data_IF_294947795454
#
_entry.id   IF_294947795454
#
_cell.length_a   1.000
_cell.length_b   1.000
_cell.length_c   1.000
_cell.angle_alpha   90.00
_cell.angle_beta   90.00
_cell.angle_gamma   90.00
#
_symmetry.space_group_name_H-M   'P 1'
#
loop_
_entity.id
_entity.type
_entity.pdbx_description
1 polymer ?
#
# COMPACT_ATOMS: atom_id res chain seq x y z
N UNK A 1 23.36 5.26 -22.36
CA UNK A 1 21.65 5.73 -22.52
C UNK A 1 21.76 6.61 -21.37
N UNK A 2 21.44 8.11 -21.19
CA UNK A 2 21.23 8.77 -20.26
C UNK A 2 20.10 8.13 -19.46
N UNK A 3 19.44 8.13 -17.95
CA UNK A 3 18.29 7.66 -18.08
C UNK A 3 17.44 8.99 -17.94
N UNK A 4 15.81 8.81 -18.89
CA UNK A 4 15.09 10.15 -19.40
C UNK A 4 14.23 10.31 -18.27
N UNK A 5 14.61 11.89 -17.84
CA UNK A 5 13.38 11.95 -16.78
C UNK A 5 12.06 12.39 -17.60
N UNK A 6 10.95 12.53 -16.43
CA UNK A 6 10.05 12.40 -17.11
C UNK A 6 9.30 14.38 -17.04
N UNK A 7 8.83 14.25 -18.17
CA UNK A 7 8.83 15.67 -18.42
C UNK A 7 7.43 16.36 -17.74
N UNK A 8 6.55 15.59 -17.22
CA UNK A 8 5.34 15.58 -16.08
C UNK A 8 5.86 15.94 -14.69
N UNK A 9 6.40 15.27 -14.32
CA UNK A 9 7.27 15.10 -12.58
C UNK A 9 8.84 15.54 -12.61
N UNK A 10 10.03 15.78 -13.85
CA UNK A 10 11.01 16.24 -13.88
C UNK A 10 11.83 14.59 -13.58
N UNK A 11 11.22 13.79 -12.67
CA UNK A 11 12.17 12.52 -11.75
C UNK A 11 12.59 11.20 -12.98
N UNK A 12 13.51 10.97 -12.73
CA UNK A 12 14.14 9.82 -13.78
C UNK A 12 13.02 8.86 -13.96
N UNK A 13 12.90 7.99 -15.11
CA UNK A 13 11.91 7.42 -15.39
C UNK A 13 12.54 6.29 -15.11
N UNK A 14 11.97 5.18 -14.13
CA UNK A 14 12.46 3.52 -14.07
C UNK A 14 11.66 2.83 -14.85
N UNK A 15 10.08 3.25 -14.83
CA UNK A 15 9.06 3.11 -16.20
C UNK A 15 8.43 3.74 -16.91
N UNK A 16 9.25 3.51 -18.19
CA UNK A 16 8.66 4.62 -19.04
C UNK A 16 7.74 3.69 -19.93
N UNK A 17 6.58 4.84 -19.94
CA UNK A 17 5.19 4.29 -20.61
C UNK A 17 5.09 5.16 -22.08
N UNK A 18 4.69 4.61 -23.13
CA UNK A 18 4.95 5.07 -24.68
C UNK A 18 3.71 5.46 -24.96
N UNK A 19 3.92 6.69 -25.41
CA UNK A 19 2.62 7.29 -26.30
C UNK A 19 2.54 6.92 -27.58
N UNK A 20 1.72 6.74 -28.36
CA UNK A 20 1.26 6.37 -30.09
C UNK A 20 2.56 7.55 -30.64
N UNK A 21 2.72 8.27 -29.79
CA UNK A 21 3.61 9.47 -30.98
C UNK A 21 4.88 8.95 -30.33
N UNK A 22 5.86 8.37 -29.48
CA UNK A 22 6.80 7.92 -29.20
C UNK A 22 7.43 8.68 -27.92
N UNK A 23 6.47 9.60 -27.45
CA UNK A 23 6.94 10.74 -26.42
C UNK A 23 6.71 9.53 -24.78
N UNK A 24 7.55 9.68 -23.74
CA UNK A 24 7.74 9.46 -23.15
C UNK A 24 7.01 9.78 -21.50
N UNK A 25 6.70 8.91 -20.56
CA UNK A 25 5.81 9.40 -19.29
C UNK A 25 6.34 8.35 -18.07
N UNK A 26 6.12 8.70 -17.14
CA UNK A 26 6.01 7.69 -16.23
C UNK A 26 4.97 7.09 -16.14
N UNK A 27 5.04 6.45 -15.14
CA UNK A 27 3.85 4.94 -14.78
C UNK A 27 2.87 5.87 -13.45
N UNK A 28 3.51 7.27 -12.81
CA UNK A 28 3.32 7.49 -12.01
C UNK A 28 2.19 8.77 -12.33
N UNK A 29 2.81 10.06 -13.48
CA UNK A 29 2.21 10.30 -14.31
C UNK A 29 0.87 9.84 -15.18
N UNK A 30 1.00 8.35 -15.85
CA UNK A 30 -0.36 7.73 -16.91
C UNK A 30 -1.20 8.63 -16.25
N UNK A 31 -1.41 8.12 -14.43
CA UNK A 31 -2.73 7.66 -13.81
C UNK A 31 -2.90 9.20 -13.87
N UNK A 32 -2.39 10.58 -13.49
CA UNK A 32 -2.53 12.09 -13.28
C UNK A 32 -3.35 12.34 -14.77
N UNK A 33 -2.69 12.07 -15.82
CA UNK A 33 -2.53 12.55 -17.13
C UNK A 33 -4.23 11.87 -17.96
N UNK A 34 -4.66 11.11 -16.94
CA UNK A 34 -6.01 10.49 -17.78
C UNK A 34 -7.47 10.74 -16.91
N UNK A 35 -7.80 11.41 -18.16
CA UNK A 35 -9.07 11.28 -17.80
C UNK A 35 -10.32 10.40 -18.18
N UNK A 36 -11.01 9.93 -17.02
CA UNK A 36 -12.01 8.81 -17.34
C UNK A 36 -13.81 9.35 -17.43
N UNK A 37 -14.46 9.02 -18.74
CA UNK A 37 -15.53 9.30 -19.44
C UNK A 37 -17.01 8.11 -18.58
N UNK A 38 -17.84 8.72 -18.28
CA UNK A 38 -18.89 7.90 -18.18
C UNK A 38 -18.87 6.49 -18.83
N UNK A 39 -18.20 6.59 -19.98
CA UNK A 39 -18.21 5.02 -20.60
C UNK A 39 -17.30 4.09 -20.39
N UNK A 40 -16.80 4.00 -19.15
CA UNK A 40 -15.47 3.93 -18.53
C UNK A 40 -14.23 3.33 -19.43
N UNK A 41 -14.00 4.75 -20.04
CA UNK A 41 -13.16 4.73 -21.44
C UNK A 41 -12.00 5.94 -20.60
N UNK A 42 -10.59 5.73 -20.95
CA UNK A 42 -9.99 7.01 -20.14
C UNK A 42 -9.31 7.85 -21.57
N UNK A 43 -9.35 9.10 -21.69
CA UNK A 43 -8.47 9.96 -23.23
C UNK A 43 -7.08 10.46 -21.98
N UNK A 44 -5.86 9.63 -22.66
CA UNK A 44 -4.56 10.50 -22.60
C UNK A 44 -4.20 11.03 -23.16
N UNK A 45 -3.84 12.71 -22.74
CA UNK A 45 -3.08 13.49 -23.85
C UNK A 45 -1.36 13.63 -23.80
N UNK A 46 -0.75 13.21 -24.57
CA UNK A 46 0.94 13.62 -24.69
C UNK A 46 1.17 15.09 -24.42
N UNK A 47 2.02 15.11 -23.14
CA UNK A 47 2.37 16.40 -22.76
C UNK A 47 3.32 17.10 -23.60
N UNK A 48 3.96 16.41 -24.31
CA UNK A 48 4.96 17.39 -25.23
C UNK A 48 4.39 17.41 -26.69
N UNK A 49 3.33 16.34 -26.99
CA UNK A 49 2.83 17.27 -28.66
C UNK A 49 1.51 17.05 -28.37
N UNK A 50 0.94 16.90 -27.81
CA UNK A 50 -0.59 17.31 -27.40
C UNK A 50 -1.34 16.18 -27.87
N UNK A 51 -0.98 15.56 -28.65
CA UNK A 51 -1.71 14.10 -29.26
C UNK A 51 -2.38 13.05 -28.40
N UNK A 52 -3.60 13.00 -28.62
CA UNK A 52 -4.31 12.10 -27.76
C UNK A 52 -5.13 10.93 -27.95
N UNK A 53 -4.37 9.72 -26.60
CA UNK A 53 -5.27 8.68 -26.90
C UNK A 53 -6.37 8.07 -25.79
N UNK A 54 -7.13 7.38 -26.89
CA UNK A 54 -8.05 6.74 -26.06
C UNK A 54 -8.24 5.35 -25.81
N UNK A 55 -7.58 5.30 -24.43
CA UNK A 55 -7.59 3.47 -24.19
C UNK A 55 -9.04 2.92 -22.95
N UNK A 56 -9.54 1.82 -23.12
CA UNK A 56 -10.35 1.24 -22.48
C UNK A 56 -10.08 1.74 -20.87
N UNK A 57 -11.15 1.85 -19.69
CA UNK A 57 -10.49 2.10 -17.95
C UNK A 57 -9.53 1.32 -17.33
N UNK A 58 -9.04 0.51 -18.03
CA UNK A 58 -7.78 -0.91 -17.34
C UNK A 58 -7.22 -0.92 -18.02
N UNK A 59 -7.02 -0.30 -19.12
CA UNK A 59 -6.13 -0.42 -20.23
C UNK A 59 -4.81 0.31 -19.58
N UNK A 60 -3.56 -0.03 -20.10
CA UNK A 60 -2.42 1.09 -19.54
C UNK A 60 -1.61 2.04 -21.02
N UNK A 61 -1.05 2.02 -21.35
CA UNK A 61 -0.23 3.08 -22.33
C UNK A 61 1.31 1.70 -22.02
N UNK A 62 1.77 1.68 -23.59
CA UNK A 62 2.34 0.17 -23.84
C UNK A 62 4.07 0.87 -22.65
N UNK A 63 4.59 0.00 -22.06
CA UNK A 63 5.92 -0.04 -21.51
C UNK A 63 6.66 -0.10 -22.52
N UNK A 64 8.18 0.75 -22.05
CA UNK A 64 8.92 1.13 -23.53
C UNK A 64 9.95 -0.06 -23.01
N UNK A 65 9.55 -1.45 -23.71
CA UNK A 65 10.49 -2.75 -24.05
C UNK A 65 11.82 -2.14 -24.31
N UNK A 66 12.86 -1.61 -23.63
CA UNK A 66 14.15 -2.33 -23.98
C UNK A 66 14.67 -3.42 -23.28
N UNK A 67 14.12 -4.22 -24.24
CA UNK A 67 14.84 -6.09 -24.01
C UNK A 67 13.97 -6.79 -22.53
N UNK A 68 13.43 -7.04 -22.57
CA UNK A 68 13.13 -8.42 -21.92
C UNK A 68 13.08 -9.57 -22.47
N UNK A 69 13.82 -9.47 -23.42
CA UNK A 69 14.70 -10.93 -24.24
C UNK A 69 16.12 -10.85 -24.18
N UNK A 70 17.55 -10.34 -22.59
CA UNK A 70 18.28 -10.88 -22.93
C UNK A 70 18.83 -10.33 -21.81
N UNK A 71 18.18 -11.06 -20.64
CA UNK A 71 18.53 -10.57 -19.11
C UNK A 71 19.16 -12.49 -18.45
N UNK A 72 19.14 -12.94 -19.51
CA UNK A 72 20.27 -13.81 -19.40
C UNK A 72 21.69 -13.26 -19.64
N UNK A 73 22.95 -13.17 -18.49
CA UNK A 73 24.22 -12.96 -18.96
C UNK A 73 24.07 -11.29 -19.75
N UNK A 74 24.59 -10.31 -19.01
CA UNK A 74 25.25 -8.90 -19.50
C UNK A 74 25.51 -8.49 -17.71
N UNK A 75 26.31 -8.96 -17.68
CA UNK A 75 27.77 -8.21 -16.64
C UNK A 75 28.56 -7.44 -17.35
N UNK A 76 27.56 -6.01 -17.22
CA UNK A 76 28.15 -4.51 -17.93
C UNK A 76 29.12 -4.68 -16.09
N UNK A 77 30.30 -5.23 -16.33
CA UNK A 77 31.19 -4.54 -15.22
C UNK A 77 31.58 -3.73 -16.05
N UNK A 78 30.68 -2.58 -15.48
CA UNK A 78 31.11 -1.09 -14.90
C UNK A 78 32.02 -0.88 -14.04
N UNK A 79 33.03 -2.13 -13.57
CA UNK A 79 34.34 -2.32 -12.57
C UNK A 79 34.80 -0.74 -11.89
N UNK A 80 33.85 0.16 -12.94
CA UNK A 80 34.72 1.64 -12.17
C UNK A 80 33.78 2.47 -11.64
N UNK A 81 34.48 3.29 -10.45
CA UNK A 81 33.94 4.16 -9.92
C UNK A 81 34.56 5.62 -9.99
N UNK A 82 34.00 6.92 -9.49
CA UNK A 82 34.85 7.99 -9.79
C UNK A 82 35.48 8.83 -8.48
N UNK A 83 36.53 8.74 -8.67
CA UNK A 83 37.39 9.08 -7.29
C UNK A 83 37.08 10.36 -6.54
N UNK A 84 36.43 10.56 -5.48
CA UNK A 84 35.69 12.02 -5.25
C UNK A 84 36.92 12.92 -5.21
N UNK A 85 38.56 12.83 -4.77
CA UNK A 85 39.44 13.95 -4.99
C UNK A 85 39.65 14.19 -6.48
N UNK A 86 40.14 13.38 -7.66
CA UNK A 86 40.14 13.54 -8.75
C UNK A 86 39.07 13.79 -9.85
N UNK A 87 37.90 13.60 -9.71
CA UNK A 87 37.11 13.08 -10.06
C UNK A 87 36.98 12.16 -11.59
N UNK A 88 38.29 11.54 -11.63
CA UNK A 88 38.08 10.36 -12.88
C UNK A 88 37.74 9.00 -12.77
N UNK A 89 37.30 8.50 -13.49
CA UNK A 89 36.74 7.15 -13.18
C UNK A 89 38.12 6.42 -13.16
N UNK A 90 38.03 5.12 -12.56
CA UNK A 90 38.80 4.11 -12.07
C UNK A 90 38.36 2.79 -11.85
N UNK A 91 39.57 2.05 -11.76
CA UNK A 91 38.97 0.53 -11.39
C UNK A 91 38.58 0.59 -9.90
N UNK A 92 37.24 -0.02 -9.92
CA UNK A 92 37.22 -0.91 -7.96
C UNK A 92 38.01 -1.35 -8.03
N UNK A 93 39.28 -2.40 -8.72
CA UNK A 93 40.20 -2.66 -7.99
C UNK A 93 40.98 -1.37 -6.97
N UNK A 94 41.50 -0.48 -7.33
CA UNK A 94 42.00 1.06 -7.54
C UNK A 94 41.28 1.78 -6.08
N UNK A 95 40.33 1.39 -5.91
CA UNK A 95 39.00 2.03 -4.80
C UNK A 95 39.53 1.93 -3.45
N UNK A 96 40.17 3.05 -2.49
CA UNK A 96 39.62 3.16 -1.48
C UNK A 96 39.00 3.83 -0.55
N UNK A 97 38.03 3.34 0.63
CA UNK A 97 36.94 4.10 1.24
C UNK A 97 37.76 4.73 2.41
N UNK A 98 37.75 6.10 1.93
CA UNK A 98 38.62 7.10 3.26
C UNK A 98 37.36 7.31 4.68
N UNK A 99 37.68 6.74 5.67
CA UNK A 99 36.69 6.93 7.15
C UNK A 99 36.45 8.36 7.72
N UNK A 100 38.09 9.42 7.43
CA UNK A 100 38.09 10.59 8.31
C UNK A 100 37.37 11.67 6.85
N UNK A 101 37.13 11.24 5.52
CA UNK A 101 36.63 12.32 4.71
C UNK A 101 35.30 11.73 5.17
N UNK A 102 34.80 10.36 5.04
CA UNK A 102 32.97 10.09 5.04
C UNK A 102 32.83 10.49 6.82
N UNK A 103 33.25 10.80 7.67
CA UNK A 103 32.83 11.04 8.89
C UNK A 103 32.86 12.35 8.47
N UNK A 104 33.31 13.65 8.08
CA UNK A 104 33.60 14.77 8.05
C UNK A 104 32.71 15.19 6.63
N UNK A 105 32.08 14.79 5.84
CA UNK A 105 31.24 15.14 4.71
C UNK A 105 30.20 14.06 4.87
N UNK A 106 29.74 13.64 6.30
CA UNK A 106 28.59 12.59 6.77
C UNK A 106 27.95 11.81 5.13
N UNK A 107 28.63 10.82 3.98
CA UNK A 107 28.85 10.26 3.33
C UNK A 107 30.10 9.68 2.56
N UNK A 108 29.55 8.65 2.23
CA UNK A 108 30.83 6.89 2.01
C UNK A 108 31.49 8.60 0.95
N UNK A 109 32.83 8.62 0.94
CA UNK A 109 33.89 8.96 0.41
C UNK A 109 34.66 8.12 -0.16
N UNK A 110 34.78 7.74 -1.29
CA UNK A 110 35.48 6.83 -2.33
C UNK A 110 36.59 7.55 -3.29
N UNK A 111 38.03 7.01 -2.73
CA UNK A 111 39.32 8.14 -3.61
C UNK A 111 40.11 6.52 -4.00
N UNK A 112 40.62 6.84 -5.12
CA UNK A 112 41.72 6.03 -5.46
C UNK A 112 43.36 6.24 -5.03
N UNK A 113 43.89 4.64 -4.73
CA UNK A 113 44.90 4.38 -4.35
C UNK A 113 46.01 5.97 -4.67
N UNK A 114 45.87 6.27 -5.62
CA UNK A 114 46.82 7.33 -6.10
C UNK A 114 46.88 8.61 -5.14
N UNK A 115 45.43 8.79 -5.43
CA UNK A 115 44.83 10.18 -4.11
C UNK A 115 44.63 9.91 -2.85
N UNK A 116 44.91 8.65 -2.52
CA UNK A 116 44.70 8.47 -1.14
C UNK A 116 46.80 8.56 -0.41
N UNK A 117 47.39 7.80 -1.26
CA UNK A 117 48.73 8.66 -0.60
C UNK A 117 48.67 10.17 -1.18
N UNK A 118 48.38 11.06 -1.90
CA UNK A 118 48.62 12.05 -2.31
C UNK A 118 48.29 13.20 -1.90
N UNK A 119 46.77 12.99 -1.20
CA UNK A 119 45.98 14.39 -1.11
C UNK A 119 45.35 13.58 0.16
N UNK A 120 44.65 12.17 0.64
CA UNK A 120 44.51 11.67 1.82
C UNK A 120 45.66 10.98 2.84
N UNK A 121 46.63 11.89 2.55
CA UNK A 121 47.74 11.37 3.62
C UNK A 121 47.98 11.38 4.85
N UNK A 122 48.04 10.41 5.37
CA UNK A 122 47.75 10.15 6.98
C UNK A 122 46.20 10.12 7.58
N UNK A 123 45.58 10.37 6.34
CA UNK A 123 43.96 9.56 6.65
C UNK A 123 43.69 8.02 6.79
N UNK A 124 42.73 7.58 7.81
CA UNK A 124 42.71 6.31 8.19
C UNK A 124 41.89 5.65 6.45
N UNK A 125 42.00 4.92 6.05
CA UNK A 125 41.81 4.50 5.32
C UNK A 125 41.29 2.41 4.68
N UNK A 126 40.44 2.04 4.30
CA UNK A 126 40.17 0.51 4.08
C UNK A 126 39.80 0.17 2.64
N UNK A 127 40.41 -0.78 1.66
CA UNK A 127 40.09 -1.15 0.90
C UNK A 127 38.78 -1.44 0.66
N UNK A 128 37.93 -0.72 -0.29
CA UNK A 128 36.64 -0.50 -0.82
C UNK A 128 35.86 -2.44 -1.47
N UNK A 129 35.04 -2.56 -0.48
CA UNK A 129 34.51 -3.96 -1.20
C UNK A 129 32.62 -3.32 -1.59
N UNK A 130 32.70 -4.36 -2.54
CA UNK A 130 31.47 -3.86 -3.12
C UNK A 130 30.65 -5.10 -3.29
N UNK A 131 29.79 -4.84 -2.46
CA UNK A 131 28.91 -6.37 -2.30
C UNK A 131 27.99 -6.36 -3.67
N UNK A 132 27.78 -7.05 -4.23
CA UNK A 132 26.68 -7.62 -5.64
C UNK A 132 25.23 -7.91 -5.02
N UNK A 133 24.21 -7.28 -5.65
CA UNK A 133 22.96 -7.46 -5.43
C UNK A 133 22.18 -8.72 -4.83
N UNK A 134 23.28 -9.66 -4.95
CA UNK A 134 22.04 -11.24 -4.20
C UNK A 134 22.76 -11.03 -2.45
N UNK A 135 24.09 -10.47 -2.39
CA UNK A 135 24.87 -10.20 -1.26
C UNK A 135 23.90 -8.93 -0.54
N UNK A 136 23.74 -7.82 -1.00
CA UNK A 136 23.02 -6.79 -0.27
C UNK A 136 21.59 -7.29 0.34
N UNK A 137 20.84 -7.75 -1.03
CA UNK A 137 19.47 -8.69 -0.73
C UNK A 137 19.67 -9.69 0.77
N UNK A 138 20.77 -10.86 0.21
CA UNK A 138 20.59 -11.84 1.93
C UNK A 138 20.61 -10.76 3.02
N UNK A 139 21.81 -9.93 2.90
CA UNK A 139 22.22 -9.26 4.51
C UNK A 139 21.05 -8.03 4.85
N UNK A 140 19.93 -7.52 4.25
CA UNK A 140 19.19 -6.83 4.28
C UNK A 140 17.57 -7.70 4.55
N UNK A 141 17.82 -9.08 3.91
CA UNK A 141 16.67 -10.09 4.52
C UNK A 141 16.69 -10.31 5.93
N UNK A 142 18.43 -10.82 6.17
CA UNK A 142 18.49 -11.59 7.37
C UNK A 142 18.05 -10.28 8.16
N UNK A 143 18.10 -8.97 8.47
CA UNK A 143 17.61 -7.91 9.30
C UNK A 143 16.43 -7.96 9.21
N UNK A 144 15.35 -8.22 8.40
CA UNK A 144 14.24 -7.76 8.05
C UNK A 144 13.41 -8.65 8.56
N UNK A 145 14.01 -10.17 8.80
CA UNK A 145 13.01 -11.22 9.79
C UNK A 145 12.23 -10.72 11.21
N UNK A 146 12.74 -9.50 11.76
CA UNK A 146 11.70 -8.48 12.77
C UNK A 146 10.95 -7.94 12.29
N UNK A 147 11.04 -7.27 11.35
CA UNK A 147 9.44 -6.83 10.35
C UNK A 147 8.88 -7.82 10.41
N UNK A 148 8.95 -8.99 9.71
CA UNK A 148 7.97 -9.98 9.08
C UNK A 148 7.34 -10.93 10.46
N UNK A 149 8.52 -10.93 11.96
CA UNK A 149 7.51 -11.10 12.95
C UNK A 149 6.95 -10.14 13.29
N UNK A 150 6.99 -8.64 13.64
CA UNK A 150 6.00 -7.91 13.50
C UNK A 150 4.70 -7.59 12.89
N UNK A 151 5.21 -8.20 11.31
CA UNK A 151 3.53 -7.90 11.03
C UNK A 151 2.48 -9.03 11.03
N UNK A 152 3.42 -10.07 10.75
CA UNK A 152 2.63 -11.11 11.65
C UNK A 152 1.90 -10.91 13.00
N UNK A 153 2.14 -10.82 13.97
CA UNK A 153 1.66 -10.31 15.20
C UNK A 153 0.64 -9.19 14.87
N UNK A 154 0.95 -7.86 14.44
CA UNK A 154 -0.57 -7.03 13.64
C UNK A 154 -1.63 -7.53 13.27
N UNK A 155 -1.10 -8.44 12.38
CA UNK A 155 -1.79 -9.31 11.72
C UNK A 155 -2.98 -10.32 12.67
N UNK A 156 -2.27 -10.66 13.74
CA UNK A 156 -2.90 -11.41 14.54
C UNK A 156 -3.66 -10.56 15.56
N UNK A 157 -3.18 -9.89 16.00
CA UNK A 157 -3.84 -8.76 16.94
C UNK A 157 -4.83 -8.28 16.01
N UNK A 158 -4.96 -7.96 14.97
CA UNK A 158 -6.13 -7.29 14.34
C UNK A 158 -7.52 -8.74 14.61
N UNK A 159 -6.79 -9.69 13.99
CA UNK A 159 -7.91 -10.65 13.70
C UNK A 159 -8.33 -11.04 14.78
N UNK A 160 -7.73 -11.43 16.10
CA UNK A 160 -8.47 -11.73 17.67
C UNK A 160 -9.41 -10.16 17.82
N UNK A 161 -9.05 -9.03 17.99
CA UNK A 161 -9.98 -7.63 18.02
C UNK A 161 -11.26 -8.01 16.92
N UNK A 162 -11.38 -8.40 16.48
CA UNK A 162 -12.36 -8.00 14.96
C UNK A 162 -13.64 -8.95 15.22
N UNK A 163 -12.42 -10.54 15.59
CA UNK A 163 -13.50 -11.73 16.13
C UNK A 163 -14.02 -11.37 17.05
N UNK A 164 -13.51 -10.93 18.54
CA UNK A 164 -14.79 -10.26 19.64
C UNK A 164 -15.66 -9.32 19.15
N UNK A 165 -15.81 -8.33 18.33
CA UNK A 165 -16.18 -7.15 18.01
C UNK A 165 -17.16 -7.90 17.61
N UNK A 166 -17.16 -8.86 16.09
CA UNK A 166 -18.10 -9.39 15.44
C UNK A 166 -19.29 -10.70 15.95
N UNK A 167 -18.29 -11.22 17.15
CA UNK A 167 -18.79 -12.14 18.39
C UNK A 167 -20.30 -11.25 19.56
N UNK A 168 -19.28 -10.39 20.05
CA UNK A 168 -20.76 -8.98 20.74
C UNK A 168 -21.50 -8.49 19.41
N UNK A 169 -21.06 -8.20 18.65
CA UNK A 169 -22.29 -7.65 17.10
C UNK A 169 -23.24 -8.78 17.08
N UNK A 170 -22.97 -9.67 16.89
CA UNK A 170 -24.11 -11.26 16.32
C UNK A 170 -24.61 -11.11 17.67
N UNK A 171 -24.14 -11.49 18.69
CA UNK A 171 -25.22 -12.11 20.15
C UNK A 171 -26.30 -10.58 20.46
N UNK A 172 -25.57 -9.87 20.39
CA UNK A 172 -27.04 -8.64 20.33
C UNK A 172 -28.02 -8.87 19.37
N UNK A 173 -27.67 -8.08 18.12
CA UNK A 173 -28.90 -8.19 16.75
C UNK A 173 -29.59 -9.57 16.90
N UNK A 174 -28.61 -11.00 17.41
CA UNK A 174 -29.42 -12.00 17.73
C UNK A 174 -30.81 -11.79 18.30
N UNK A 175 -29.97 -11.19 19.15
CA UNK A 175 -31.85 -11.03 20.57
C UNK A 175 -32.22 -10.11 20.25
N UNK A 176 -32.31 -9.06 19.29
CA UNK A 176 -32.92 -8.15 18.67
C UNK A 176 -33.89 -9.11 17.45
N UNK A 177 -33.25 -9.35 16.42
CA UNK A 177 -33.65 -10.39 15.81
C UNK A 177 -34.72 -11.40 16.32
N UNK A 178 -34.62 -11.97 17.61
CA UNK A 178 -35.56 -13.02 18.05
C UNK A 178 -36.83 -12.44 18.13
N UNK A 179 -36.43 -11.24 18.95
CA UNK A 179 -38.10 -10.23 19.94
C UNK A 179 -38.59 -10.19 18.25
N UNK A 180 -38.04 -9.10 17.49
CA UNK A 180 -38.81 -8.99 16.01
C UNK A 180 -39.56 -10.49 15.33
N UNK A 181 -38.98 -11.58 15.23
CA UNK A 181 -39.25 -13.00 14.67
C UNK A 181 -40.59 -13.09 16.29
N UNK A 182 -40.59 -13.15 17.16
CA UNK A 182 -41.40 -13.66 18.07
C UNK A 182 -42.83 -12.47 17.94
N UNK A 183 -42.79 -10.80 17.38
CA UNK A 183 -43.57 -10.36 17.14
C UNK A 183 -44.14 -10.86 15.63
N UNK A 184 -43.76 -10.84 14.75
CA UNK A 184 -44.19 -11.53 13.63
C UNK A 184 -44.79 -12.57 13.32
N UNK A 185 -44.42 -13.65 14.31
CA UNK A 185 -45.13 -15.05 14.40
C UNK A 185 -46.35 -14.96 15.24
N UNK A 186 -46.75 -13.98 15.56
CA UNK A 186 -47.74 -13.81 17.05
C UNK A 186 -48.35 -13.09 16.45
N UNK A 187 -48.39 -11.78 15.44
CA UNK A 187 -49.26 -10.75 14.40
C UNK A 187 -49.58 -12.20 13.44
N UNK A 188 -48.87 -12.91 13.42
CA UNK A 188 -49.64 -13.62 11.86
C UNK A 188 -50.75 -14.42 12.80
N UNK A 189 -50.21 -15.19 14.01
CA UNK A 189 -51.18 -15.98 14.48
C UNK A 189 -52.25 -15.72 14.97
N UNK A 190 -52.56 -14.34 15.37
CA UNK A 190 -53.82 -13.25 15.68
C UNK A 190 -54.62 -13.58 14.40
N UNK A 191 -53.84 -13.05 13.04
CA UNK A 191 -54.54 -12.82 11.92
C UNK A 191 -55.33 -13.81 11.37
N UNK A 192 -54.54 -15.14 11.80
CA UNK A 192 -54.95 -16.56 10.63
C UNK A 192 -56.14 -17.39 11.58
N UNK A 193 -56.23 -16.54 12.94
CA UNK A 193 -57.24 -17.53 14.21
C UNK A 193 -58.68 -16.93 14.10
N UNK A 194 -59.39 -17.45 13.13
CA UNK A 194 -60.86 -17.15 13.12
C UNK A 194 -61.38 -16.71 14.01
N UNK A 195 -61.09 -17.28 15.39
CA UNK A 195 -61.87 -17.15 16.89
C UNK A 195 -61.56 -16.38 17.68
N UNK A 196 -60.55 -15.58 17.03
CA UNK A 196 -60.21 -14.14 18.46
C UNK A 196 -61.25 -13.32 18.17
N UNK A 197 -61.71 -13.23 19.61
CA UNK A 197 -62.30 -12.10 19.87
C UNK A 197 -61.56 -10.98 20.19
N UNK A 198 -62.55 -9.29 20.02
CA UNK A 198 -61.88 -8.13 20.41
C UNK A 198 -61.42 -8.18 21.73
N UNK A 199 -61.85 -8.54 22.66
CA UNK A 199 -61.25 -8.78 23.58
C UNK A 199 -60.19 -9.75 24.30
N UNK A 200 -59.69 -10.84 23.54
CA UNK A 200 -58.87 -11.25 23.05
C UNK A 200 -57.66 -10.37 22.20
N UNK A 201 -58.30 -9.99 21.05
CA UNK A 201 -57.07 -9.10 20.18
C UNK A 201 -56.73 -7.97 21.08
N UNK A 202 -56.99 -7.15 22.44
CA UNK A 202 -57.00 -6.35 22.90
C UNK A 202 -55.91 -6.80 23.61
N UNK A 203 -56.39 -7.94 24.60
CA UNK A 203 -55.07 -8.44 25.92
C UNK A 203 -53.77 -8.56 24.11
N UNK A 204 -54.16 -9.17 23.47
CA UNK A 204 -53.20 -9.77 22.65
C UNK A 204 -52.13 -8.17 21.80
N UNK A 205 -53.23 -7.40 21.68
CA UNK A 205 -52.03 -6.23 21.39
C UNK A 205 -51.45 -5.56 22.62
N UNK A 206 -51.88 -5.55 23.69
CA UNK A 206 -50.99 -5.26 25.13
C UNK A 206 -49.69 -6.22 25.06
N UNK A 207 -49.51 -7.67 24.97
CA UNK A 207 -48.13 -8.38 24.76
C UNK A 207 -47.48 -7.89 23.84
N UNK A 208 -48.00 -7.33 22.51
CA UNK A 208 -47.44 -6.79 21.02
C UNK A 208 -46.47 -5.61 21.89
N UNK A 209 -47.47 -4.91 22.03
CA UNK A 209 -46.71 -3.23 23.10
C UNK A 209 -45.80 -4.04 23.99
N UNK A 210 -45.46 -4.94 24.69
CA UNK A 210 -44.19 -5.23 25.74
C UNK A 210 -43.10 -5.67 24.58
N UNK A 211 -43.63 -7.03 23.41
CA UNK A 211 -42.72 -7.10 22.70
C UNK A 211 -41.69 -5.63 22.16
N UNK A 212 -42.43 -4.89 21.18
CA UNK A 212 -42.25 -4.11 20.75
C UNK A 212 -41.10 -2.90 21.77
N UNK A 213 -41.78 -2.49 23.12
CA UNK A 213 -40.74 -2.16 23.95
C UNK A 213 -39.58 -2.26 24.15
N UNK A 214 -39.52 -4.12 24.16
CA UNK A 214 -38.36 -4.64 24.68
C UNK A 214 -37.57 -4.46 23.37
N UNK A 215 -38.20 -4.68 21.84
CA UNK A 215 -37.17 -4.33 20.89
C UNK A 215 -36.57 -2.80 20.87
N UNK A 216 -37.03 -2.05 20.82
CA UNK A 216 -36.35 -0.53 21.47
C UNK A 216 -35.70 -0.33 22.28
N UNK A 217 -35.99 -1.02 23.20
CA UNK A 217 -34.99 -1.31 24.05
C UNK A 217 -33.30 -2.12 23.75
N UNK A 218 -33.93 -3.31 23.30
CA UNK A 218 -32.71 -4.21 22.35
C UNK A 218 -31.96 -3.27 21.63
N UNK A 219 -32.95 -2.59 20.74
CA UNK A 219 -32.10 -1.61 19.50
C UNK A 219 -30.89 -0.28 20.34
N UNK A 220 -31.98 0.42 21.09
CA UNK A 220 -30.79 1.50 21.79
C UNK A 220 -29.68 1.02 22.23
N UNK A 221 -29.79 -0.12 23.27
CA UNK A 221 -28.26 -0.87 23.71
C UNK A 221 -27.86 -1.08 22.67
N UNK A 222 -27.80 -1.45 22.06
CA UNK A 222 -27.01 -2.31 20.27
C UNK A 222 -26.61 -0.79 19.79
N UNK A 223 -27.01 0.91 19.93
CA UNK A 223 -26.74 1.76 19.40
C UNK A 223 -25.90 2.22 20.33
N UNK A 224 -26.33 2.05 21.58
CA UNK A 224 -25.16 2.68 23.14
C UNK A 224 -23.67 1.94 22.82
N UNK A 225 -23.97 0.64 22.90
CA UNK A 225 -22.78 -0.57 22.82
C UNK A 225 -21.72 0.14 21.35
N UNK A 226 -22.39 1.10 20.23
CA UNK A 226 -22.09 0.80 19.10
C UNK A 226 -20.96 2.41 19.07
N UNK A 227 -21.45 3.51 19.98
CA UNK A 227 -20.88 4.75 20.07
C UNK A 227 -19.75 4.04 21.44
N UNK A 228 -19.91 3.42 21.98
CA UNK A 228 -19.13 3.22 23.12
C UNK A 228 -17.28 2.04 22.34
N UNK A 229 -17.92 1.48 21.76
CA UNK A 229 -16.98 0.84 20.64
C UNK A 229 -16.03 1.60 19.46
N UNK A 230 -17.05 2.43 19.41
CA UNK A 230 -16.51 3.62 18.22
C UNK A 230 -15.45 4.92 19.27
N UNK A 231 -15.85 5.20 19.88
CA UNK A 231 -15.07 6.00 20.79
C UNK A 231 -13.85 5.63 21.48
N UNK A 232 -13.92 4.02 22.15
CA UNK A 232 -12.43 2.82 22.30
C UNK A 232 -11.98 3.24 21.23
N UNK A 233 -12.20 3.62 20.14
CA UNK A 233 -11.36 2.88 18.80
C UNK A 233 -10.24 4.18 18.59
N UNK A 234 -11.39 5.70 19.01
CA UNK A 234 -10.88 6.77 18.34
C UNK A 234 -9.83 7.78 19.24
N UNK A 235 -10.07 7.23 20.71
CA UNK A 235 -8.99 7.52 22.12
C UNK A 235 -7.86 6.58 22.03
#
# INVERSE_FOLDING_TARGET
MTPEACPVCMEIMFFAKVFPCDHLVCASCESLLAVTNAENKKTLVCPMCRGSVVLEGNETLPRLNQMESSMSEMQLDDDSFSCFTCRHPKSRGDCVYCKMCTEAEGRTILVCAMCAIRHHKGHDYEEASFPNRVTKQKALDAENSLKIEADKEIESLKGMFFAEINKSANKKFERLKKTVESMDAKTKRIIEDPNVTTIDLDREIVKLKKLDEKAREEHKAIEEWKELVLAAIRG
#
